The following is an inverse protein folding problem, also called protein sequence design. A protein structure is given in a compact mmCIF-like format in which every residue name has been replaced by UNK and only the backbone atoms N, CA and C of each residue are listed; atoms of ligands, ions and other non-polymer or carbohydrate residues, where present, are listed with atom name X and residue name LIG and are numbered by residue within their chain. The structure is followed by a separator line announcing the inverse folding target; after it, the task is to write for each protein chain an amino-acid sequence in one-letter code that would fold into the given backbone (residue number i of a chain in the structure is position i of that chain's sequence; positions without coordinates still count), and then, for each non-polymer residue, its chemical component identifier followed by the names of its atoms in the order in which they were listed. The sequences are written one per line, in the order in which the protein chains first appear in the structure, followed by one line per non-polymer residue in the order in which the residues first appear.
data_IF_352150210921
#
_entry.id   IF_352150210921
#
_cell.length_a   1.000
_cell.length_b   1.000
_cell.length_c   1.000
_cell.angle_alpha   90.00
_cell.angle_beta   90.00
_cell.angle_gamma   90.00
#
_symmetry.space_group_name_H-M   'P 1'
#
loop_
_entity.id
_entity.type
_entity.pdbx_description
1 polymer ?
#
# COMPACT_ATOMS: atom_id res chain seq x y z
N UNK A 1 14.11 -0.67 33.38
CA UNK A 1 15.22 0.60 33.13
C UNK A 1 16.13 0.26 31.80
N UNK A 2 15.71 0.15 30.76
CA UNK A 2 16.66 1.96 30.18
C UNK A 2 18.16 1.48 29.49
N UNK A 3 18.62 1.79 28.72
CA UNK A 3 19.97 1.91 27.74
C UNK A 3 20.00 0.78 27.14
N UNK A 4 20.98 0.70 26.12
CA UNK A 4 21.05 2.49 24.82
C UNK A 4 21.59 1.55 23.67
N UNK A 5 21.39 2.41 22.56
CA UNK A 5 21.54 2.36 21.30
C UNK A 5 23.42 2.24 21.11
N UNK A 6 24.08 1.65 20.44
CA UNK A 6 25.05 2.37 19.15
C UNK A 6 25.11 1.13 18.12
N UNK A 7 24.82 1.35 16.92
CA UNK A 7 25.36 2.26 16.05
C UNK A 7 27.06 1.98 15.87
N UNK A 8 26.96 0.97 14.96
CA UNK A 8 28.56 0.79 14.02
C UNK A 8 27.96 0.18 12.80
N UNK A 9 27.94 0.86 11.47
CA UNK A 9 28.89 0.93 10.40
C UNK A 9 29.34 2.01 10.00
N UNK A 10 30.74 1.96 10.09
CA UNK A 10 31.05 3.37 9.28
C UNK A 10 32.53 2.76 9.66
N UNK A 11 32.63 2.41 7.87
CA UNK A 11 34.40 2.73 7.57
C UNK A 11 34.34 1.90 6.32
N UNK A 12 34.37 2.41 4.51
CA UNK A 12 34.99 2.19 3.60
C UNK A 12 35.15 2.97 2.27
N UNK A 13 36.49 3.67 2.71
CA UNK A 13 36.51 4.76 1.82
C UNK A 13 37.34 3.99 0.63
N UNK A 14 37.14 5.25 -0.15
CA UNK A 14 38.13 5.16 -1.80
C UNK A 14 37.28 4.85 -2.86
N UNK A 15 36.96 5.77 -3.95
CA UNK A 15 38.45 6.75 -4.50
C UNK A 15 37.45 7.50 -5.43
N UNK A 16 37.75 9.21 -5.60
CA UNK A 16 38.13 10.09 -6.45
C UNK A 16 37.92 9.21 -8.27
N UNK A 17 37.28 9.44 -8.92
CA UNK A 17 37.56 9.75 -10.58
C UNK A 17 36.70 11.05 -11.09
N UNK A 18 37.00 12.32 -10.54
CA UNK A 18 36.84 13.51 -11.62
C UNK A 18 38.04 13.61 -12.86
N UNK A 19 37.31 13.54 -13.76
CA UNK A 19 37.69 14.27 -15.34
C UNK A 19 36.39 14.38 -16.10
N UNK A 20 35.22 15.02 -16.50
CA UNK A 20 35.76 16.36 -16.90
C UNK A 20 35.63 16.48 -18.41
N UNK A 21 34.27 16.88 -19.01
CA UNK A 21 34.11 17.14 -20.06
C UNK A 21 32.81 18.19 -20.58
N UNK A 22 33.03 19.27 -20.38
CA UNK A 22 32.56 20.19 -21.06
C UNK A 22 30.53 20.17 -21.90
N UNK A 23 30.04 21.26 -21.67
CA UNK A 23 28.93 21.30 -22.04
C UNK A 23 27.75 22.51 -21.97
N UNK A 24 27.81 23.63 -21.24
CA UNK A 24 26.96 24.90 -21.34
C UNK A 24 26.24 24.78 -20.02
N UNK A 25 26.74 25.61 -19.07
CA UNK A 25 26.17 27.13 -19.22
C UNK A 25 24.01 27.50 -19.29
N UNK A 26 23.91 28.09 -17.95
CA UNK A 26 23.85 29.17 -17.41
C UNK A 26 22.90 28.89 -15.96
N UNK A 27 23.40 28.71 -14.72
CA UNK A 27 23.53 30.00 -14.06
C UNK A 27 22.39 30.58 -13.07
N UNK A 28 21.76 30.04 -12.11
CA UNK A 28 20.80 31.11 -11.70
C UNK A 28 20.40 30.22 -10.17
N UNK A 29 20.76 30.49 -8.95
CA UNK A 29 20.66 31.03 -7.49
C UNK A 29 18.92 30.51 -7.37
N UNK A 30 19.39 29.44 -5.76
CA UNK A 30 18.06 29.53 -4.76
C UNK A 30 18.03 30.86 -3.99
N UNK A 31 16.94 31.23 -3.79
CA UNK A 31 16.67 30.84 -2.49
C UNK A 31 15.48 30.70 -2.30
N UNK A 32 15.22 29.80 -0.64
CA UNK A 32 14.44 29.35 -0.33
C UNK A 32 12.61 30.50 -0.16
N UNK A 33 11.75 29.77 0.40
CA UNK A 33 10.49 29.98 1.12
C UNK A 33 9.15 30.57 0.27
N UNK A 34 8.26 29.45 0.37
CA UNK A 34 6.73 29.69 1.18
C UNK A 34 5.77 30.20 0.33
N UNK A 35 5.28 29.25 -0.79
CA UNK A 35 3.88 30.09 -0.59
C UNK A 35 2.87 28.39 -0.97
N UNK A 36 2.01 28.39 0.23
CA UNK A 36 0.98 27.53 0.38
C UNK A 36 0.24 27.67 -0.63
N UNK A 37 0.11 26.01 -1.24
CA UNK A 37 -1.24 25.68 -1.85
C UNK A 37 -1.74 24.47 -1.02
N UNK A 38 -2.36 24.89 -0.07
CA UNK A 38 -3.62 24.07 0.46
C UNK A 38 -4.06 24.16 -0.98
N UNK A 39 -4.33 22.49 -1.29
CA UNK A 39 -5.45 22.25 -2.27
C UNK A 39 -6.13 21.01 -1.28
N UNK A 40 -7.13 22.07 -1.20
CA UNK A 40 -8.44 21.79 -0.34
C UNK A 40 -9.01 20.64 -1.23
N UNK A 41 -8.99 19.90 -1.12
CA UNK A 41 -9.43 18.46 -1.33
C UNK A 41 -10.22 18.05 -0.16
N UNK A 42 -11.74 18.81 -0.42
CA UNK A 42 -13.09 18.60 -0.09
C UNK A 42 -13.15 17.09 0.12
N UNK A 43 -12.85 16.25 0.76
CA UNK A 43 -13.28 14.72 1.04
C UNK A 43 -14.56 14.85 0.81
N UNK A 44 -14.75 14.11 -0.73
CA UNK A 44 -16.23 14.06 -1.37
C UNK A 44 -16.29 12.80 -0.69
N UNK A 45 -17.44 12.67 0.01
CA UNK A 45 -18.13 11.63 0.83
C UNK A 45 -17.98 10.53 0.13
N UNK A 46 -17.42 9.33 0.21
CA UNK A 46 -17.38 8.19 -0.80
C UNK A 46 -19.14 7.64 -0.34
N UNK A 47 -19.57 7.74 -1.47
CA UNK A 47 -20.87 6.76 -1.78
C UNK A 47 -20.68 5.69 -2.08
N UNK A 48 -21.47 4.82 -1.63
CA UNK A 48 -20.87 3.18 -1.91
C UNK A 48 -21.23 2.79 -3.40
N UNK A 49 -21.14 3.60 -4.59
CA UNK A 49 -21.11 4.00 -5.74
C UNK A 49 -19.83 4.36 -5.99
N UNK A 50 -18.68 5.06 -4.79
CA UNK A 50 -16.99 4.82 -4.95
C UNK A 50 -16.29 4.12 -4.57
N UNK A 51 -16.36 2.77 -3.89
CA UNK A 51 -15.73 1.65 -3.52
C UNK A 51 -15.98 0.51 -4.43
N UNK A 52 -14.84 -0.09 -4.88
CA UNK A 52 -15.33 -1.15 -5.80
C UNK A 52 -14.97 -2.32 -4.29
N UNK A 53 -15.47 -3.55 -4.50
CA UNK A 53 -15.66 -4.45 -3.08
C UNK A 53 -15.14 -5.93 -4.23
N UNK A 54 -14.12 -6.35 -3.33
CA UNK A 54 -13.76 -7.58 -4.05
C UNK A 54 -13.85 -8.80 -3.09
N UNK A 55 -14.44 -9.85 -3.20
CA UNK A 55 -14.21 -10.78 -2.03
C UNK A 55 -13.14 -11.36 -2.36
N UNK A 56 -12.83 -12.10 -1.14
CA UNK A 56 -11.53 -12.94 -0.90
C UNK A 56 -12.25 -14.29 -0.16
N UNK A 57 -11.99 -15.25 -0.67
CA UNK A 57 -12.72 -16.53 0.04
C UNK A 57 -11.50 -17.29 -0.14
N UNK A 58 -11.31 -17.61 1.27
CA UNK A 58 -9.90 -18.72 1.46
C UNK A 58 -10.42 -18.77 3.06
N UNK A 59 -9.29 -20.16 3.27
CA UNK A 59 -9.37 -21.20 4.72
C UNK A 59 -8.46 -19.73 5.50
N UNK A 60 -9.55 -18.91 6.35
CA UNK A 60 -9.14 -17.83 7.49
C UNK A 60 -9.50 -18.69 8.68
N UNK A 61 -9.76 -19.71 8.95
CA UNK A 61 -9.82 -20.63 10.07
C UNK A 61 -9.39 -22.31 9.65
N UNK A 62 -9.27 -23.28 10.59
CA UNK A 62 -8.67 -24.44 10.37
C UNK A 62 -7.44 -24.76 10.44
N UNK A 63 -7.44 -26.12 9.21
CA UNK A 63 -5.79 -26.85 9.42
C UNK A 63 -4.50 -25.25 8.59
N UNK A 64 -5.05 -24.71 7.58
CA UNK A 64 -4.35 -24.10 6.63
C UNK A 64 -4.70 -22.66 6.63
N UNK A 65 -5.04 -21.91 7.54
CA UNK A 65 -5.34 -20.79 8.22
C UNK A 65 -4.24 -20.07 8.12
N UNK A 66 -2.68 -20.49 8.00
CA UNK A 66 -1.90 -19.90 7.89
C UNK A 66 -1.47 -19.08 6.28
N UNK A 67 -2.25 -19.98 5.19
CA UNK A 67 -1.96 -19.79 3.80
C UNK A 67 -3.22 -18.90 3.65
N UNK A 68 -4.27 -19.11 4.38
CA UNK A 68 -5.55 -17.95 3.97
C UNK A 68 -5.17 -16.79 4.34
N UNK A 69 -4.15 -16.32 5.91
CA UNK A 69 -4.30 -15.02 6.41
C UNK A 69 -2.70 -14.21 5.72
N UNK A 70 -1.84 -15.42 5.11
CA UNK A 70 -0.83 -14.75 4.38
C UNK A 70 -1.26 -13.99 2.97
N UNK A 71 -2.54 -14.81 2.38
CA UNK A 71 -3.04 -14.36 1.21
C UNK A 71 -3.61 -13.10 1.26
N UNK A 72 -4.63 -13.18 2.38
CA UNK A 72 -5.70 -11.83 2.61
C UNK A 72 -4.57 -10.84 3.32
N UNK A 73 -3.46 -10.52 3.51
CA UNK A 73 -2.48 -9.52 3.99
C UNK A 73 -2.14 -9.18 3.40
N UNK A 74 -1.22 -10.13 2.04
CA UNK A 74 -0.86 -9.38 1.03
C UNK A 74 -2.04 -8.72 0.07
N UNK A 75 -3.33 -9.23 -0.19
CA UNK A 75 -4.67 -8.77 -0.81
C UNK A 75 -4.24 -7.42 -0.44
N UNK A 76 -4.81 -7.26 1.43
CA UNK A 76 -4.82 -6.13 1.79
C UNK A 76 -3.85 -4.82 1.71
N UNK A 77 -2.50 -5.25 1.77
CA UNK A 77 -1.20 -4.20 0.99
C UNK A 77 -1.13 -3.91 -0.26
N UNK A 78 -1.50 -5.07 -1.29
CA UNK A 78 -1.80 -4.56 -2.78
C UNK A 78 -3.10 -3.24 -2.67
N UNK A 79 -4.50 -3.60 -1.80
CA UNK A 79 -4.69 -2.77 -2.25
C UNK A 79 -4.74 -1.38 -1.10
N UNK A 80 -4.05 -1.06 -0.20
CA UNK A 80 -3.78 -0.07 0.53
C UNK A 80 -3.18 0.55 -0.83
N UNK A 81 -1.85 -0.32 -1.31
CA UNK A 81 -1.08 0.78 -1.94
C UNK A 81 -1.53 1.05 -3.43
N UNK A 82 -2.71 0.38 -4.07
CA UNK A 82 -3.41 0.71 -5.06
C UNK A 82 -4.44 2.11 -4.42
N UNK A 83 -4.86 2.27 -3.57
CA UNK A 83 -5.88 3.11 -3.01
C UNK A 83 -4.91 4.49 -2.71
N UNK A 84 -3.71 4.31 -2.13
CA UNK A 84 -3.44 5.25 -1.99
C UNK A 84 -2.92 5.81 -3.32
N UNK A 85 -2.41 5.27 -4.17
CA UNK A 85 -2.24 5.82 -6.07
C UNK A 85 -3.25 6.48 -6.45
N UNK A 86 -4.79 6.55 -5.86
CA UNK A 86 -5.80 7.32 -6.23
C UNK A 86 -6.84 5.76 -6.92
N UNK A 87 -6.68 4.45 -6.52
CA UNK A 87 -7.62 3.19 -6.55
C UNK A 87 -7.33 2.75 -8.07
N UNK A 88 -8.80 2.48 -8.53
CA UNK A 88 -9.22 2.15 -9.71
C UNK A 88 -10.02 2.77 -10.44
N UNK A 89 -10.04 3.04 -11.31
CA UNK A 89 -11.22 4.40 -12.52
C UNK A 89 -11.38 5.47 -11.32
N UNK A 90 -10.60 5.89 -10.36
CA UNK A 90 -11.05 7.14 -9.63
C UNK A 90 -11.89 6.31 -7.95
N UNK A 91 -11.86 4.90 -8.10
CA UNK A 91 -12.50 4.30 -7.25
C UNK A 91 -11.50 3.56 -5.98
N UNK A 92 -12.21 3.88 -5.04
CA UNK A 92 -11.38 2.88 -3.63
C UNK A 92 -11.95 1.50 -4.18
N UNK A 93 -10.45 0.45 -3.45
CA UNK A 93 -10.76 -0.91 -3.53
C UNK A 93 -11.31 -1.25 -1.86
N UNK A 94 -11.67 -2.38 -1.64
CA UNK A 94 -12.33 -2.91 -0.05
C UNK A 94 -12.06 -4.19 -0.62
N UNK A 95 -11.48 -4.95 -0.16
CA UNK A 95 -11.64 -6.57 0.26
C UNK A 95 -12.20 -7.22 1.02
N UNK A 96 -13.38 -7.40 1.11
CA UNK A 96 -14.41 -8.61 2.06
C UNK A 96 -14.23 -9.75 1.73
N UNK A 97 -13.47 -10.32 3.41
CA UNK A 97 -13.26 -11.52 3.35
C UNK A 97 -14.19 -12.42 3.90
N UNK A 98 -14.34 -13.81 3.12
CA UNK A 98 -15.19 -15.00 3.68
C UNK A 98 -14.26 -16.11 4.20
N UNK A 99 -14.69 -16.65 4.85
CA UNK A 99 -13.76 -18.01 5.82
C UNK A 99 -14.22 -19.52 4.77
N UNK A 100 -13.87 -19.46 3.82
CA UNK A 100 -14.60 -21.24 3.04
C UNK A 100 -13.89 -22.58 4.19
N UNK A 101 -12.79 -22.34 5.30
CA UNK A 101 -12.27 -23.40 6.08
C UNK A 101 -11.97 -24.42 5.62
N UNK A 102 -11.34 -24.47 4.33
CA UNK A 102 -11.10 -25.88 3.58
C UNK A 102 -12.54 -26.62 3.09
N UNK A 103 -13.80 -26.28 3.14
CA UNK A 103 -14.75 -26.97 2.84
C UNK A 103 -15.35 -26.39 1.74
N UNK A 104 -15.98 -27.55 1.23
CA UNK A 104 -16.97 -26.15 0.07
C UNK A 104 -18.23 -26.14 0.27
N UNK A 105 -19.16 -26.58 1.21
CA UNK A 105 -20.21 -26.14 1.90
C UNK A 105 -19.70 -24.67 2.61
N UNK A 106 -19.01 -24.54 3.18
CA UNK A 106 -18.43 -23.29 3.54
C UNK A 106 -17.81 -22.32 2.74
N UNK A 107 -17.03 -22.49 1.53
CA UNK A 107 -16.85 -21.73 0.92
C UNK A 107 -18.21 -21.53 0.12
N UNK A 108 -19.27 -22.01 -0.57
CA UNK A 108 -20.28 -21.87 -0.94
C UNK A 108 -21.07 -20.76 -0.12
N UNK A 109 -21.17 -20.81 1.19
CA UNK A 109 -21.97 -20.25 2.37
C UNK A 109 -21.09 -18.92 2.13
N UNK A 110 -19.62 -18.61 2.46
CA UNK A 110 -19.06 -17.39 2.18
C UNK A 110 -19.56 -16.79 1.01
N UNK A 111 -19.38 -17.59 -0.12
CA UNK A 111 -19.73 -16.67 -1.57
C UNK A 111 -20.99 -16.25 -1.39
N UNK A 112 -21.65 -17.18 -0.33
CA UNK A 112 -23.36 -16.38 -0.71
C UNK A 112 -23.50 -14.83 -0.40
N UNK A 113 -22.27 -14.77 1.41
CA UNK A 113 -22.57 -13.68 2.14
C UNK A 113 -21.67 -12.37 1.35
N UNK A 114 -20.92 -12.79 0.45
CA UNK A 114 -20.22 -11.83 -0.32
C UNK A 114 -20.98 -11.46 -1.58
N UNK A 115 -22.05 -11.96 -2.06
CA UNK A 115 -23.22 -11.30 -2.87
C UNK A 115 -22.69 -9.93 -2.88
N UNK A 116 -21.91 -9.52 -3.49
CA UNK A 116 -21.92 -7.67 -3.43
C UNK A 116 -22.66 -7.27 -3.60
N UNK A 117 -23.49 -7.35 -3.51
CA UNK A 117 -24.80 -5.97 -4.19
C UNK A 117 -24.61 -4.50 -4.55
#
# INVERSE_FOLDING_TARGET
MKKSAISVILAGVMTAVALGACGGTDQGATPAASATSEESTTPTAATDSDTIKIGYISDLSGATTLWGQAGLNGAMMAVEDINEKGGVLGKKIEVVAGDGKGEATDSVNALKKLKIQ
#
